data_IF_657006295285
#
_entry.id   IF_657006295285
#
_cell.length_a   1.000
_cell.length_b   1.000
_cell.length_c   1.000
_cell.angle_alpha   90.00
_cell.angle_beta   90.00
_cell.angle_gamma   90.00
#
_symmetry.space_group_name_H-M   'P 1'
#
loop_
_entity.id
_entity.type
_entity.pdbx_description
1 polymer ?
#
# COMPACT_ATOMS: atom_id res chain seq x y z
N UNK A 1 -24.33 -7.31 -8.26
CA UNK A 1 -23.73 -6.87 -6.98
C UNK A 1 -23.45 -5.56 -6.70
N UNK A 2 -24.07 -4.35 -5.62
CA UNK A 2 -23.96 -3.08 -5.54
C UNK A 2 -22.44 -2.86 -5.21
N UNK A 3 -21.80 -2.11 -6.01
CA UNK A 3 -20.14 -1.53 -5.72
C UNK A 3 -20.34 -0.56 -4.11
N UNK A 4 -19.23 -1.01 -3.33
CA UNK A 4 -19.16 -0.68 -2.13
C UNK A 4 -18.42 0.93 -1.99
N UNK A 5 -18.85 1.36 -1.66
CA UNK A 5 -18.47 2.87 -0.93
C UNK A 5 -17.17 3.04 -0.71
N UNK A 6 -16.32 3.71 -1.12
CA UNK A 6 -14.74 3.73 -1.26
C UNK A 6 -14.35 4.48 0.35
N UNK A 7 -15.42 5.17 0.91
CA UNK A 7 -14.84 6.08 2.31
C UNK A 7 -15.01 4.53 3.36
N UNK A 8 -16.45 3.70 3.17
CA UNK A 8 -16.43 2.93 3.76
C UNK A 8 -15.07 1.70 4.17
N UNK A 9 -14.71 1.52 2.48
CA UNK A 9 -13.93 0.65 2.54
C UNK A 9 -12.76 0.80 3.50
N UNK A 10 -12.13 2.03 2.92
CA UNK A 10 -11.46 2.42 3.66
C UNK A 10 -11.24 2.33 5.19
N UNK A 11 -12.08 3.10 5.98
CA UNK A 11 -12.62 2.90 7.23
C UNK A 11 -12.60 1.78 7.39
N UNK A 12 -13.01 1.17 6.74
CA UNK A 12 -13.07 -0.65 7.21
C UNK A 12 -11.66 -0.96 7.49
N UNK A 13 -10.71 -0.84 6.47
CA UNK A 13 -9.31 -0.96 6.37
C UNK A 13 -8.88 -0.46 7.75
N UNK A 14 -9.01 0.88 7.76
CA UNK A 14 -8.69 1.70 9.30
C UNK A 14 -8.81 0.64 10.69
N UNK A 15 -9.59 0.73 10.80
CA UNK A 15 -10.43 0.15 12.13
C UNK A 15 -10.16 -1.47 11.71
N UNK A 16 -9.46 -2.21 11.06
CA UNK A 16 -8.95 -3.45 11.00
C UNK A 16 -7.37 -3.20 11.71
N UNK A 17 -6.86 -2.21 11.06
CA UNK A 17 -5.44 -2.22 11.10
C UNK A 17 -5.66 -1.71 12.93
N UNK A 18 -6.41 -0.72 13.43
CA UNK A 18 -5.96 -0.59 14.86
C UNK A 18 -6.35 -1.61 15.47
N UNK A 19 -7.46 -3.05 15.45
CA UNK A 19 -7.90 -3.95 15.91
C UNK A 19 -6.58 -4.69 15.99
N UNK A 20 -5.41 -4.84 14.71
CA UNK A 20 -4.73 -5.38 14.90
C UNK A 20 -2.96 -4.83 15.67
N UNK A 21 -3.28 -3.69 15.74
CA UNK A 21 -2.19 -3.33 16.65
C UNK A 21 -2.58 -3.09 18.19
N UNK A 22 -4.10 -3.43 18.14
CA UNK A 22 -4.67 -3.09 19.91
C UNK A 22 -3.72 -4.98 20.08
N UNK A 23 -4.54 -6.01 19.77
CA UNK A 23 -3.79 -7.38 19.60
C UNK A 23 -1.93 -7.54 19.58
N UNK A 24 -1.85 -6.83 19.24
CA UNK A 24 0.05 -6.59 19.79
C UNK A 24 0.64 -5.53 20.54
N UNK A 25 -0.41 -5.67 21.13
CA UNK A 25 -0.28 -4.85 22.68
C UNK A 25 0.55 -3.31 22.01
N UNK A 26 0.16 -2.63 21.37
CA UNK A 26 0.34 -1.32 20.65
C UNK A 26 -0.94 -0.14 21.24
N UNK A 27 -0.30 1.08 21.43
CA UNK A 27 -1.01 2.14 21.84
C UNK A 27 -1.21 2.92 20.44
N UNK A 28 -2.67 2.74 19.87
CA UNK A 28 -2.57 3.42 18.97
C UNK A 28 -4.07 4.37 18.10
N UNK A 29 -3.77 5.33 17.88
CA UNK A 29 -4.83 6.16 17.92
C UNK A 29 -5.51 6.62 16.11
N UNK A 30 -6.60 6.78 15.91
CA UNK A 30 -6.55 7.27 14.97
C UNK A 30 -6.64 8.80 14.66
N UNK A 31 -6.26 9.99 13.60
CA UNK A 31 -5.76 11.14 13.68
C UNK A 31 -7.51 11.42 13.42
N UNK A 32 -7.53 13.05 14.22
CA UNK A 32 -9.25 13.81 13.64
C UNK A 32 -8.94 13.97 12.31
N UNK A 33 -9.57 14.23 11.67
CA UNK A 33 -9.57 14.78 10.33
C UNK A 33 -9.12 14.29 9.29
N UNK A 34 -8.17 15.62 8.22
CA UNK A 34 -7.81 15.32 7.20
C UNK A 34 -6.15 15.53 7.60
N UNK A 35 -5.72 14.78 8.46
CA UNK A 35 -4.07 14.62 9.06
C UNK A 35 -3.45 14.33 7.15
N UNK A 36 -2.41 15.42 6.38
CA UNK A 36 -2.07 14.33 5.18
C UNK A 36 -1.12 13.44 5.54
N UNK A 37 -0.96 12.51 5.30
CA UNK A 37 -0.59 11.18 4.81
C UNK A 37 0.01 10.65 5.87
N UNK A 38 -1.09 10.97 7.57
CA UNK A 38 -1.20 9.88 8.46
C UNK A 38 -2.75 9.84 8.83
N UNK A 39 -3.02 8.16 8.73
CA UNK A 39 -4.22 7.85 9.47
C UNK A 39 -4.34 7.37 10.88
N UNK A 40 -3.30 6.78 11.41
CA UNK A 40 -2.88 6.36 12.63
C UNK A 40 -1.78 6.37 13.31
N UNK A 41 -1.62 7.09 14.09
CA UNK A 41 -0.35 6.98 15.14
C UNK A 41 -0.32 6.11 16.37
N UNK A 42 0.74 5.84 16.49
CA UNK A 42 1.27 3.82 17.13
C UNK A 42 2.25 4.43 17.69
N UNK A 43 1.91 4.22 19.15
CA UNK A 43 3.64 4.12 20.67
C UNK A 43 3.64 2.77 20.43
N UNK A 44 4.78 2.60 20.43
CA UNK A 44 5.36 1.09 21.07
C UNK A 44 5.43 0.76 22.54
N UNK A 45 4.95 0.16 23.51
CA UNK A 45 4.45 0.25 24.82
C UNK A 45 5.41 0.44 25.33
N UNK A 46 6.38 -0.29 24.83
CA UNK A 46 7.93 -0.72 25.60
C UNK A 46 9.01 0.27 25.20
N UNK A 47 9.48 0.55 24.25
CA UNK A 47 10.18 1.52 23.89
C UNK A 47 10.02 3.22 23.74
N UNK A 48 8.48 3.04 23.67
CA UNK A 48 7.84 4.58 24.00
C UNK A 48 7.86 5.38 22.50
N UNK A 49 8.80 4.31 21.60
CA UNK A 49 9.02 4.69 20.12
C UNK A 49 7.41 5.55 19.07
N UNK A 50 7.36 6.37 18.35
CA UNK A 50 6.50 6.42 18.18
C UNK A 50 6.45 5.87 16.21
N UNK A 51 5.20 5.95 16.00
CA UNK A 51 4.94 5.85 14.39
C UNK A 51 3.70 6.06 13.89
N UNK A 52 3.91 6.50 12.32
CA UNK A 52 2.73 7.01 11.84
C UNK A 52 2.54 6.00 10.62
N UNK A 53 1.18 6.27 10.74
CA UNK A 53 0.19 4.43 9.54
C UNK A 53 0.00 5.61 8.62
N UNK A 54 0.20 5.34 7.10
CA UNK A 54 -0.60 6.00 6.37
C UNK A 54 -1.41 4.61 5.76
N UNK A 55 -2.82 4.29 5.70
CA UNK A 55 -3.60 3.21 5.49
C UNK A 55 -4.46 3.42 3.94
N UNK A 56 -3.57 2.03 3.31
CA UNK A 56 -4.17 2.12 1.90
C UNK A 56 -4.97 0.60 1.65
N UNK A 57 -6.45 0.76 1.53
CA UNK A 57 -7.17 -0.20 2.02
C UNK A 57 -7.73 -0.93 -0.03
N UNK A 58 -7.94 -1.88 0.27
CA UNK A 58 -8.22 -2.63 -1.30
C UNK A 58 -9.52 -3.34 -1.51
N UNK A 59 -10.47 -3.43 -2.05
CA UNK A 59 -11.51 -4.32 -1.75
C UNK A 59 -11.84 -5.37 -2.68
N UNK A 60 -11.01 -6.51 -2.92
CA UNK A 60 -11.55 -7.63 -4.16
C UNK A 60 -12.88 -8.71 -3.96
N UNK A 61 -13.21 -8.85 -4.63
CA UNK A 61 -14.60 -9.79 -5.43
C UNK A 61 -13.85 -11.34 -5.88
N UNK A 62 -12.76 -11.32 -5.35
CA UNK A 62 -12.29 -12.61 -5.73
C UNK A 62 -10.69 -12.83 -5.35
N UNK A 63 -10.40 -14.05 -4.80
CA UNK A 63 -9.23 -14.18 -4.25
C UNK A 63 -7.90 -13.96 -5.35
N UNK A 64 -8.44 -14.27 -6.57
CA UNK A 64 -7.54 -13.81 -7.73
C UNK A 64 -6.37 -13.14 -7.53
N UNK A 65 -5.39 -13.23 -7.89
CA UNK A 65 -4.42 -12.05 -8.19
C UNK A 65 -4.74 -10.98 -9.11
N UNK A 66 -4.08 -9.82 -8.97
CA UNK A 66 -4.54 -8.22 -10.11
C UNK A 66 -3.71 -8.82 -11.04
N UNK A 67 -4.15 -9.29 -12.84
CA UNK A 67 -3.48 -9.41 -13.88
C UNK A 67 -3.04 -7.74 -14.41
N UNK A 68 -1.69 -7.57 -14.50
CA UNK A 68 -1.21 -5.90 -14.79
C UNK A 68 -0.70 -5.83 -16.13
N UNK A 69 -0.42 -5.14 -16.74
CA UNK A 69 0.06 -4.89 -18.15
C UNK A 69 1.51 -5.98 -18.44
N UNK A 70 1.37 -6.20 -19.54
CA UNK A 70 2.53 -6.96 -20.01
C UNK A 70 4.01 -6.61 -19.71
N UNK A 71 4.37 -5.25 -18.70
CA UNK A 71 5.25 -4.85 -18.34
C UNK A 71 5.61 -5.10 -16.63
N UNK A 72 4.58 -5.09 -16.02
CA UNK A 72 4.54 -5.69 -14.76
C UNK A 72 4.33 -6.41 -14.34
N UNK A 73 3.76 -7.89 -15.39
CA UNK A 73 3.19 -8.94 -14.94
C UNK A 73 1.94 -9.18 -13.87
N UNK A 74 1.79 -10.18 -13.31
CA UNK A 74 0.64 -10.22 -12.36
C UNK A 74 1.19 -10.11 -10.83
N UNK A 75 0.72 -9.31 -10.37
CA UNK A 75 0.78 -8.73 -8.46
C UNK A 75 -0.22 -9.43 -7.47
N UNK A 76 -0.21 -9.66 -5.97
CA UNK A 76 -0.73 -9.88 -5.45
C UNK A 76 -1.41 -9.07 -4.92
N UNK A 77 -0.93 -7.23 -5.11
CA UNK A 77 -1.67 -6.32 -4.45
C UNK A 77 -1.36 -5.11 -5.52
N UNK A 78 -2.48 -4.12 -6.10
CA UNK A 78 -1.76 -3.01 -6.16
C UNK A 78 -2.53 -1.85 -5.31
N UNK A 79 -1.99 -0.60 -5.56
CA UNK A 79 -3.05 0.38 -4.91
C UNK A 79 -2.52 1.82 -5.80
N UNK A 80 -3.66 2.80 -5.54
CA UNK A 80 -3.25 4.17 -6.13
C UNK A 80 -2.50 5.15 -5.34
N UNK A 81 -1.53 5.31 -5.57
CA UNK A 81 -0.73 6.68 -4.72
C UNK A 81 -0.90 8.20 -6.17
N UNK A 82 -0.16 8.94 -4.87
CA UNK A 82 -0.03 10.42 -5.48
C UNK A 82 1.77 10.25 -5.82
N UNK A 83 2.13 11.28 -7.01
CA UNK A 83 3.71 11.96 -6.85
C UNK A 83 3.87 12.35 -5.90
N UNK A 84 3.56 13.05 -4.63
CA UNK A 84 3.82 13.38 -3.79
C UNK A 84 4.47 12.14 -2.68
N UNK A 85 4.45 10.95 -2.75
CA UNK A 85 4.60 9.50 -2.30
C UNK A 85 6.02 9.42 -2.63
N UNK A 86 6.74 9.54 -3.96
CA UNK A 86 7.96 9.75 -4.21
C UNK A 86 9.16 10.41 -3.24
N UNK A 87 8.45 11.21 -2.61
CA UNK A 87 9.87 11.91 -1.94
C UNK A 87 9.04 12.05 -0.25
N UNK A 88 8.05 10.98 0.18
CA UNK A 88 7.55 10.97 1.43
C UNK A 88 8.41 9.63 2.16
N UNK A 89 9.88 10.23 2.39
CA UNK A 89 10.59 9.76 3.46
C UNK A 89 10.64 9.91 4.79
N UNK A 90 10.62 9.03 5.33
CA UNK A 90 10.25 9.60 7.50
C UNK A 90 10.92 8.04 7.87
N UNK A 91 11.51 7.73 8.37
CA UNK A 91 12.01 6.52 9.25
C UNK A 91 10.66 5.87 10.41
N UNK A 92 10.22 7.11 10.38
CA UNK A 92 8.85 6.74 11.52
C UNK A 92 7.46 6.15 11.03
N UNK A 93 7.37 6.76 9.33
CA UNK A 93 6.26 6.39 8.33
C UNK A 93 6.73 5.12 7.64
N UNK A 94 5.31 4.53 7.89
CA UNK A 94 4.91 2.92 7.33
C UNK A 94 3.53 3.15 6.56
N UNK A 95 3.41 2.46 5.66
CA UNK A 95 2.39 2.35 4.94
C UNK A 95 1.41 0.71 5.32
N UNK A 96 0.12 0.79 5.63
CA UNK A 96 -0.48 -0.05 5.87
C UNK A 96 -1.09 -0.56 4.72
N UNK A 97 -0.68 -1.33 3.80
CA UNK A 97 -1.71 -2.21 2.56
C UNK A 97 -2.44 -3.41 2.92
N UNK A 98 -3.94 -2.83 2.97
CA UNK A 98 -4.76 -3.67 3.31
C UNK A 98 -5.36 -4.13 2.27
N UNK A 99 -5.93 -5.21 2.15
CA UNK A 99 -6.74 -6.28 0.91
C UNK A 99 -7.60 -6.87 1.66
N UNK A 100 -9.19 -6.57 1.68
CA UNK A 100 -10.22 -7.33 2.11
C UNK A 100 -10.88 -8.05 0.72
N UNK A 101 -11.04 -9.42 1.37
CA UNK A 101 -11.00 -10.42 0.32
C UNK A 101 -13.01 -11.21 0.20
N UNK A 102 -13.59 -11.06 -0.24
CA UNK A 102 -14.41 -11.65 -0.52
C UNK A 102 -14.27 -13.39 -0.84
N UNK A 103 -15.53 -13.97 -0.77
CA UNK A 103 -17.04 -13.39 0.20
C UNK A 103 -17.01 -13.61 1.66
N UNK A 104 -15.46 -13.61 2.04
CA UNK A 104 -15.32 -14.10 3.76
C UNK A 104 -14.71 -12.86 4.21
N UNK A 105 -14.82 -11.48 3.62
CA UNK A 105 -14.19 -9.98 4.42
C UNK A 105 -12.75 -10.84 5.18
N UNK A 106 -12.15 -11.38 4.51
CA UNK A 106 -11.20 -11.52 5.53
C UNK A 106 -9.88 -10.40 4.83
N UNK A 107 -9.31 -9.65 6.57
CA UNK A 107 -8.03 -9.00 5.92
C UNK A 107 -6.99 -9.68 5.58
N UNK A 108 -6.24 -8.94 4.82
CA UNK A 108 -4.86 -9.10 4.83
C UNK A 108 -3.85 -8.04 4.85
N UNK A 109 -2.98 -8.00 5.95
CA UNK A 109 -2.07 -6.87 6.10
C UNK A 109 -0.43 -6.76 5.44
N UNK A 110 0.51 -5.66 5.05
CA UNK A 110 1.37 -5.22 4.47
C UNK A 110 2.16 -4.15 5.16
N UNK A 111 2.63 -4.10 5.95
CA UNK A 111 3.20 -3.26 6.94
C UNK A 111 4.89 -2.56 6.08
N UNK A 112 4.60 -2.03 5.13
CA UNK A 112 5.49 -1.66 4.26
C UNK A 112 6.33 0.06 4.43
N UNK A 113 7.89 -0.10 5.11
CA UNK A 113 8.43 1.12 5.19
C UNK A 113 8.26 2.30 4.17
N UNK A 114 8.12 3.82 4.03
CA UNK A 114 7.98 4.34 3.67
C UNK A 114 8.77 4.69 2.45
N UNK A 115 10.18 4.63 2.93
CA UNK A 115 11.25 4.73 1.88
C UNK A 115 11.08 3.77 0.68
N UNK A 116 10.87 2.46 0.94
CA UNK A 116 10.45 1.27 0.22
C UNK A 116 9.50 1.65 -0.90
N UNK A 117 7.95 2.33 -0.70
CA UNK A 117 7.23 2.96 -1.43
C UNK A 117 7.39 3.71 -2.41
N UNK A 118 8.19 4.91 -1.45
CA UNK A 118 8.94 6.11 -2.51
C UNK A 118 9.14 5.45 -3.49
N UNK A 119 11.01 4.66 -3.10
CA UNK A 119 11.43 4.15 -4.06
C UNK A 119 10.60 3.69 -5.36
N UNK A 120 9.64 2.14 -4.92
CA UNK A 120 9.34 1.53 -5.70
C UNK A 120 8.15 2.86 -6.83
N UNK A 121 7.54 3.07 -5.98
CA UNK A 121 6.40 4.47 -7.51
C UNK A 121 7.54 5.24 -8.06
N UNK A 122 8.37 5.92 -7.41
CA UNK A 122 9.14 6.87 -8.48
C UNK A 122 9.57 6.07 -9.60
N UNK A 123 10.62 4.81 -9.38
CA UNK A 123 11.42 3.88 -10.35
C UNK A 123 10.22 3.03 -11.22
N UNK A 124 9.13 2.80 -10.89
CA UNK A 124 7.74 2.15 -11.70
C UNK A 124 7.66 2.80 -12.59
N UNK A 125 7.24 4.27 -12.32
CA UNK A 125 6.55 5.22 -12.88
C UNK A 125 7.42 5.56 -13.72
N UNK A 126 8.69 6.11 -13.82
CA UNK A 126 9.81 6.31 -14.45
C UNK A 126 9.99 5.23 -15.95
N UNK A 127 9.74 3.78 -15.41
CA UNK A 127 9.78 3.09 -15.98
C UNK A 127 8.62 2.91 -17.25
N UNK A 128 7.61 2.98 -16.43
CA UNK A 128 6.28 2.41 -17.90
C UNK A 128 6.10 4.08 -18.03
N UNK A 129 6.74 5.39 -17.90
CA UNK A 129 6.95 6.64 -19.01
C UNK A 129 7.81 6.23 -20.19
N UNK A 130 8.95 5.24 -19.85
CA UNK A 130 10.01 5.45 -21.02
C UNK A 130 9.44 4.23 -21.91
N UNK A 131 8.81 2.97 -21.05
CA UNK A 131 8.13 1.90 -22.10
C UNK A 131 6.97 2.78 -23.02
N UNK A 132 6.23 3.28 -22.39
CA UNK A 132 5.08 4.01 -23.24
C UNK A 132 5.84 5.35 -24.42
N UNK A 133 6.61 5.86 -24.26
CA UNK A 133 7.44 6.61 -24.93
C UNK A 133 8.01 5.91 -26.16
N UNK A 134 8.33 5.04 -26.08
CA UNK A 134 9.20 3.61 -26.93
C UNK A 134 7.85 3.84 -27.73
N UNK A 135 6.63 3.35 -27.39
CA UNK A 135 5.71 2.96 -28.26
C UNK A 135 5.25 4.10 -29.07
N UNK A 136 5.96 5.14 -29.31
CA UNK A 136 5.68 6.76 -29.72
C UNK A 136 4.42 7.07 -29.43
N UNK A 137 4.15 6.77 -28.30
CA UNK A 137 2.89 7.33 -27.62
C UNK A 137 2.77 8.94 -26.71
N UNK A 138 2.53 9.99 -27.06
CA UNK A 138 2.38 11.03 -26.17
C UNK A 138 1.21 10.87 -24.96
N UNK A 139 2.54 10.60 -24.11
CA UNK A 139 2.15 10.46 -23.04
C UNK A 139 2.63 11.49 -21.73
N UNK A 140 1.06 12.14 -20.82
CA UNK A 140 1.64 13.29 -19.98
C UNK A 140 1.97 12.43 -18.84
N UNK A 141 2.78 13.24 -17.82
CA UNK A 141 3.04 12.92 -16.74
C UNK A 141 2.42 13.34 -15.60
N UNK A 142 1.36 12.67 -15.10
CA UNK A 142 0.37 12.57 -14.43
C UNK A 142 0.48 12.54 -12.74
N UNK A 143 -0.24 13.18 -11.88
CA UNK A 143 -0.10 13.11 -10.40
C UNK A 143 0.05 11.61 -10.13
N UNK A 144 -0.71 10.99 -10.90
CA UNK A 144 -0.87 9.76 -10.11
C UNK A 144 0.57 8.49 -10.28
N UNK A 145 0.00 8.12 -9.06
CA UNK A 145 1.10 6.46 -9.25
C UNK A 145 0.60 5.34 -8.59
N UNK A 146 1.44 3.93 -8.71
CA UNK A 146 0.82 3.10 -8.12
C UNK A 146 1.83 2.42 -7.53
N UNK A 147 1.48 1.72 -6.32
CA UNK A 147 2.22 1.04 -6.12
C UNK A 147 1.91 -0.79 -5.92
N UNK A 148 3.14 -1.41 -5.77
CA UNK A 148 2.13 -2.58 -5.99
C UNK A 148 3.36 -3.91 -5.43
N UNK A 149 2.70 -5.15 -4.89
CA UNK A 149 3.54 -6.11 -3.84
C UNK A 149 2.97 -7.38 -4.60
N UNK A 150 4.34 -7.76 -4.01
CA UNK A 150 4.25 -9.45 -4.45
C UNK A 150 4.01 -9.92 -6.04
N UNK A 151 5.24 -9.72 -6.64
CA UNK A 151 5.32 -10.09 -8.01
C UNK A 151 5.28 -11.95 -8.52
N UNK A 152 4.50 -12.02 -9.31
CA UNK A 152 4.58 -13.39 -10.36
C UNK A 152 4.79 -13.32 -11.78
N UNK A 153 5.54 -13.59 -12.42
CA UNK A 153 5.93 -13.98 -13.51
C UNK A 153 7.18 -13.32 -13.91
N UNK A 154 7.31 -14.39 -15.17
CA UNK A 154 9.23 -14.26 -16.24
C UNK A 154 9.44 -12.51 -16.79
N UNK A 155 8.41 -12.22 -17.32
CA UNK A 155 8.45 -10.23 -17.93
C UNK A 155 8.62 -9.50 -16.93
N UNK A 156 8.86 -9.51 -16.05
CA UNK A 156 9.25 -8.26 -14.89
C UNK A 156 10.18 -7.33 -14.91
N UNK A 157 10.06 -6.27 -14.61
CA UNK A 157 11.48 -5.43 -15.12
C UNK A 157 11.92 -4.43 -13.83
N UNK A 158 10.76 -4.24 -12.90
CA UNK A 158 10.55 -3.39 -11.71
C UNK A 158 10.51 -4.40 -10.49
N UNK A 159 11.28 -4.60 -9.90
CA UNK A 159 11.10 -5.45 -8.91
C UNK A 159 10.15 -5.25 -7.81
N UNK A 160 9.23 -5.73 -7.51
CA UNK A 160 7.94 -5.36 -6.31
C UNK A 160 8.85 -6.20 -5.06
N UNK A 161 8.22 -5.08 -3.82
CA UNK A 161 8.41 -6.04 -2.60
C UNK A 161 7.89 -6.95 -2.14
N UNK A 162 8.77 -8.06 -1.87
CA UNK A 162 7.74 -9.41 -1.65
C UNK A 162 7.44 -9.75 -0.09
N UNK A 163 5.88 -10.25 -0.92
CA UNK A 163 5.12 -10.18 0.58
C UNK A 163 5.21 -10.54 1.54
N UNK A 164 5.98 -11.62 1.42
CA UNK A 164 6.37 -12.30 2.97
C UNK A 164 7.22 -11.70 3.67
N UNK A 165 7.74 -10.39 3.71
CA UNK A 165 8.89 -9.78 4.27
C UNK A 165 7.82 -8.73 4.99
N UNK A 166 6.87 -8.51 4.50
CA UNK A 166 5.65 -7.02 5.15
C UNK A 166 4.31 -7.87 5.53
N UNK A 167 3.81 -9.08 5.09
CA UNK A 167 2.69 -10.15 5.57
C UNK A 167 2.60 -9.96 7.22
N UNK A 168 1.68 -8.97 7.71
CA UNK A 168 1.55 -8.92 9.08
C UNK A 168 2.82 -8.95 10.16
N UNK A 169 3.54 -8.01 9.21
CA UNK A 169 5.11 -7.36 9.93
C UNK A 169 4.74 -6.25 10.98
N UNK A 170 4.43 -6.26 11.85
CA UNK A 170 3.79 -5.56 13.03
C UNK A 170 4.73 -5.03 14.26
N UNK A 171 6.02 -5.15 13.32
CA UNK A 171 7.50 -5.15 14.42
C UNK A 171 8.10 -3.80 14.21
N UNK A 172 7.36 -2.84 12.83
CA UNK A 172 7.70 -1.63 12.27
C UNK A 172 9.28 -1.49 11.94
N UNK A 173 10.10 -2.72 12.02
CA UNK A 173 12.02 -3.25 11.45
C UNK A 173 12.04 -2.76 10.22
#
# INVERSE_FOLDING_TARGET
MRKKDKNSVSLAGEFAVLSQLALHDYDANMTLGRTKGVDILVSHPKTKKMYKLEVKTKYRMSRKESRNSKVFGTVKGEWMMNKKHEHMIDPSLYYCFVIICEPTSVFQFYIVPSRIVARYVKEQHGLWLREKRKEHKKVKDTEMRIFRLGFKGEDYRVTTPLTERYENNWSFV
#
